data_IF_683455792670
#
_entry.id   IF_683455792670
#
_cell.length_a   1.000
_cell.length_b   1.000
_cell.length_c   1.000
_cell.angle_alpha   90.00
_cell.angle_beta   90.00
_cell.angle_gamma   90.00
#
_symmetry.space_group_name_H-M   'P 1'
#
loop_
_entity.id
_entity.type
_entity.pdbx_description
1 polymer ?
#
# COMPACT_ATOMS: atom_id res chain seq x y z
N UNK A 1 -10.77 -1.03 -5.17
CA UNK A 1 -9.26 -1.05 -4.84
C UNK A 1 -7.96 -2.06 -5.28
N UNK A 2 -6.67 -1.90 -5.43
CA UNK A 2 -5.84 -2.48 -5.87
C UNK A 2 -4.79 -2.96 -5.05
N UNK A 3 -4.42 -3.87 -5.25
CA UNK A 3 -2.77 -4.29 -4.76
C UNK A 3 -1.66 -4.88 -5.60
N UNK A 4 -0.65 -4.00 -5.96
CA UNK A 4 0.15 -4.92 -6.89
C UNK A 4 1.45 -4.57 -6.56
N UNK A 5 2.18 -5.78 -7.16
CA UNK A 5 3.67 -5.72 -6.40
C UNK A 5 4.89 -5.25 -7.51
N UNK A 6 6.40 -5.04 -7.18
CA UNK A 6 7.24 -4.23 -7.68
C UNK A 6 7.33 -4.94 -9.05
N UNK A 7 6.60 -6.14 -9.45
CA UNK A 7 6.83 -6.27 -10.82
C UNK A 7 4.93 -5.93 -11.86
N UNK A 8 4.76 -4.91 -11.94
CA UNK A 8 3.85 -4.20 -11.78
C UNK A 8 2.17 -4.96 -12.61
N UNK A 9 1.89 -6.47 -11.16
CA UNK A 9 1.20 -7.49 -11.28
C UNK A 9 0.19 -7.11 -10.52
N UNK A 10 -0.84 -6.99 -10.57
CA UNK A 10 -2.09 -6.96 -9.59
C UNK A 10 -2.09 -8.61 -9.43
N UNK A 11 -2.09 -8.10 -8.15
CA UNK A 11 -2.24 -9.55 -7.33
C UNK A 11 -4.16 -9.48 -6.41
N UNK A 12 -4.67 -8.30 -6.62
CA UNK A 12 -5.96 -8.52 -5.82
C UNK A 12 -6.48 -6.70 -6.77
N UNK A 13 -7.86 -7.31 -7.13
CA UNK A 13 -8.14 -6.06 -7.47
C UNK A 13 -10.27 -6.22 -6.95
N UNK A 14 -10.62 -5.36 -6.21
CA UNK A 14 -11.91 -4.95 -5.82
C UNK A 14 -12.37 -3.90 -6.23
N UNK A 15 -13.29 -4.29 -6.85
CA UNK A 15 -14.11 -3.15 -7.72
C UNK A 15 -15.53 -2.72 -6.67
N UNK A 16 -14.61 -1.74 -6.07
CA UNK A 16 -15.49 -1.47 -4.70
C UNK A 16 -17.59 -1.31 -5.01
N UNK A 17 -18.29 -1.09 -3.68
CA UNK A 17 -19.54 -0.55 -3.74
C UNK A 17 -19.88 0.62 -3.81
N UNK A 18 -21.40 0.60 -4.11
CA UNK A 18 -21.42 2.49 -4.45
C UNK A 18 -20.44 3.67 -3.92
N UNK A 19 -20.55 4.43 -5.04
CA UNK A 19 -19.65 5.60 -4.68
C UNK A 19 -19.53 6.68 -3.39
N UNK A 20 -20.00 6.70 -2.77
CA UNK A 20 -20.87 7.64 -1.25
C UNK A 20 -20.04 6.85 -0.33
N UNK A 21 -19.05 5.99 -0.20
CA UNK A 21 -17.95 5.15 0.88
C UNK A 21 -16.58 5.93 0.96
N UNK A 22 -16.05 6.48 1.47
CA UNK A 22 -15.03 7.01 1.89
C UNK A 22 -13.67 6.10 1.55
N UNK A 23 -12.74 6.39 0.92
CA UNK A 23 -11.66 5.68 0.50
C UNK A 23 -10.92 4.30 1.87
N UNK A 24 -11.24 4.94 3.41
CA UNK A 24 -11.40 4.29 4.51
C UNK A 24 -12.25 2.98 4.77
N UNK A 25 -13.38 3.89 4.48
CA UNK A 25 -14.62 3.01 4.74
C UNK A 25 -14.70 1.72 3.52
N UNK A 26 -14.35 2.70 2.18
CA UNK A 26 -13.96 1.31 0.97
C UNK A 26 -13.18 0.11 1.40
N UNK A 27 -11.84 0.48 2.05
CA UNK A 27 -10.95 -0.39 2.58
C UNK A 27 -11.91 -1.53 3.54
N UNK A 28 -12.49 -0.70 4.92
CA UNK A 28 -12.82 -1.91 5.91
C UNK A 28 -13.97 -2.59 5.47
N UNK A 29 -14.45 -2.57 4.18
CA UNK A 29 -15.56 -3.73 3.76
C UNK A 29 -14.86 -4.37 2.60
N UNK A 30 -13.74 -4.44 2.79
CA UNK A 30 -12.87 -5.05 1.48
C UNK A 30 -12.66 -6.74 2.30
N UNK A 31 -13.03 -7.40 1.47
CA UNK A 31 -12.26 -9.00 1.43
C UNK A 31 -11.06 -8.87 2.19
N UNK A 32 -10.11 -8.02 1.18
CA UNK A 32 -8.99 -8.46 1.90
C UNK A 32 -8.23 -7.75 3.83
N UNK A 33 -9.55 -6.61 3.51
CA UNK A 33 -9.37 -5.91 5.03
C UNK A 33 -9.36 -7.32 6.36
N UNK A 34 -11.14 -8.01 5.91
CA UNK A 34 -11.49 -9.07 6.67
C UNK A 34 -10.46 -9.89 6.51
N UNK A 35 -9.34 -10.80 5.57
CA UNK A 35 -8.38 -11.42 6.18
C UNK A 35 -7.18 -10.97 6.90
N UNK A 36 -6.43 -9.71 6.32
CA UNK A 36 -5.57 -8.79 7.38
C UNK A 36 -5.57 -8.93 8.19
N UNK A 37 -7.50 -8.90 9.22
CA UNK A 37 -7.57 -8.80 10.61
C UNK A 37 -7.73 -10.47 10.92
N UNK A 38 -8.59 -10.83 10.05
CA UNK A 38 -7.92 -12.43 10.60
C UNK A 38 -6.47 -13.00 10.16
N UNK A 39 -5.46 -12.37 10.04
CA UNK A 39 -4.53 -13.16 9.76
C UNK A 39 -4.38 -14.33 8.50
N UNK A 40 -5.51 -14.38 7.88
CA UNK A 40 -5.15 -15.23 6.63
C UNK A 40 -4.58 -14.96 5.56
N UNK A 41 -3.84 -13.72 5.32
CA UNK A 41 -3.12 -13.55 3.95
C UNK A 41 -1.82 -14.03 4.17
N UNK A 42 -1.59 -15.21 5.03
CA UNK A 42 0.00 -15.51 5.13
C UNK A 42 0.64 -14.31 4.89
N UNK A 43 0.44 -13.93 5.35
CA UNK A 43 1.93 -12.97 5.26
C UNK A 43 3.05 -13.50 6.10
N UNK A 44 4.60 -13.06 5.35
CA UNK A 44 5.52 -13.90 6.28
C UNK A 44 5.58 -13.52 8.11
N UNK A 45 6.43 -13.93 8.85
CA UNK A 45 6.89 -13.91 9.99
C UNK A 45 7.90 -12.22 9.42
N UNK A 46 7.77 -11.63 10.88
CA UNK A 46 9.35 -10.65 10.64
C UNK A 46 10.27 -11.47 10.96
N UNK A 47 10.98 -11.00 9.21
CA UNK A 47 12.57 -10.94 9.52
C UNK A 47 13.39 -9.91 10.05
N UNK A 48 14.77 -10.53 9.94
CA UNK A 48 15.98 -9.97 9.90
C UNK A 48 16.48 -9.13 8.46
N UNK A 49 16.59 -7.76 8.72
CA UNK A 49 16.94 -7.24 7.38
C UNK A 49 18.53 -7.79 6.88
N UNK A 50 18.56 -7.16 5.67
CA UNK A 50 19.91 -7.61 4.85
C UNK A 50 20.91 -6.42 5.39
N UNK A 51 22.38 -6.76 6.08
CA UNK A 51 22.88 -5.91 6.17
C UNK A 51 22.28 -5.36 7.89
N UNK A 52 21.30 -5.69 8.27
CA UNK A 52 21.27 -5.26 9.71
C UNK A 52 20.82 -5.82 10.96
N UNK A 53 20.64 -5.61 11.64
CA UNK A 53 20.32 -6.25 13.28
C UNK A 53 19.01 -6.45 13.41
N UNK A 54 18.10 -5.70 12.85
CA UNK A 54 16.66 -5.37 12.82
C UNK A 54 15.94 -6.52 12.78
N UNK A 55 14.76 -7.04 13.27
CA UNK A 55 13.82 -7.63 12.67
C UNK A 55 12.68 -6.81 12.24
N UNK A 56 12.19 -6.80 11.35
CA UNK A 56 11.15 -6.36 10.94
C UNK A 56 9.80 -7.21 10.15
N UNK A 57 8.45 -6.52 10.48
CA UNK A 57 7.76 -6.83 9.72
C UNK A 57 7.80 -6.50 8.28
N UNK A 58 6.92 -7.29 7.31
CA UNK A 58 6.38 -7.31 6.34
C UNK A 58 4.82 -6.35 6.20
N UNK A 59 5.14 -5.54 5.59
CA UNK A 59 4.18 -3.97 4.94
C UNK A 59 3.49 -3.80 4.36
N UNK A 60 2.41 -3.83 3.87
CA UNK A 60 2.02 -2.87 2.69
C UNK A 60 2.03 -1.58 2.77
N UNK A 61 2.52 -1.00 1.54
CA UNK A 61 2.34 0.39 1.38
C UNK A 61 1.12 0.86 0.78
N UNK A 62 0.63 1.59 1.23
CA UNK A 62 -0.52 2.49 0.79
C UNK A 62 -0.22 4.29 0.48
N UNK A 63 -1.80 4.63 0.22
CA UNK A 63 -1.62 5.83 0.02
C UNK A 63 -2.42 6.62 1.73
N UNK A 64 -2.00 8.11 1.45
CA UNK A 64 -2.15 8.67 2.70
C UNK A 64 -3.68 8.68 2.92
N UNK A 65 -4.88 8.40 2.19
CA UNK A 65 -6.34 8.29 2.11
C UNK A 65 -6.40 6.75 3.40
N UNK A 66 -5.48 5.96 3.36
CA UNK A 66 -5.10 4.40 4.58
C UNK A 66 -5.12 4.87 5.76
N UNK A 67 -5.69 4.04 6.69
CA UNK A 67 -5.04 4.29 8.63
C UNK A 67 -3.81 3.81 8.20
N UNK A 68 -3.00 4.18 9.14
CA UNK A 68 -2.20 3.78 9.71
C UNK A 68 -1.85 2.33 10.50
N UNK A 69 -1.19 0.99 10.17
CA UNK A 69 -1.87 0.09 10.81
C UNK A 69 -0.32 -0.41 11.04
N UNK A 70 0.26 -1.29 11.53
CA UNK A 70 1.25 -2.93 11.84
C UNK A 70 1.68 -2.95 10.67
N UNK A 71 0.73 -3.13 9.49
CA UNK A 71 0.50 -3.96 8.46
C UNK A 71 0.71 -3.25 7.10
N UNK A 72 0.36 -1.81 7.70
CA UNK A 72 -0.06 -1.01 6.48
C UNK A 72 0.75 0.45 6.69
N UNK A 73 1.71 0.66 5.60
CA UNK A 73 2.71 1.73 5.95
C UNK A 73 1.75 3.05 4.99
N UNK A 74 1.87 4.48 5.35
CA UNK A 74 1.32 5.32 4.70
C UNK A 74 2.50 6.39 4.97
N UNK A 75 2.39 7.61 4.09
CA UNK A 75 3.76 8.96 3.86
C UNK A 75 3.15 9.48 5.24
N UNK A 76 4.15 10.51 5.59
CA UNK A 76 3.97 11.75 6.35
C UNK A 76 2.94 12.58 5.59
N UNK A 77 2.00 13.54 6.76
CA UNK A 77 0.79 14.42 5.44
C UNK A 77 2.40 15.32 5.61
N UNK A 78 2.11 16.13 4.51
CA UNK A 78 3.06 17.48 3.68
C UNK A 78 3.34 17.94 4.97
N UNK A 79 2.31 18.48 5.45
CA UNK A 79 2.84 19.42 6.68
C UNK A 79 3.63 19.09 8.10
N UNK A 80 4.00 17.99 8.53
CA UNK A 80 5.08 17.27 8.87
C UNK A 80 5.79 16.78 8.29
N UNK A 81 6.38 17.08 6.95
CA UNK A 81 7.52 17.38 6.55
C UNK A 81 8.67 18.63 6.91
N UNK A 82 8.85 18.69 8.39
CA UNK A 82 9.94 19.34 8.69
C UNK A 82 11.66 18.83 8.84
N UNK A 83 11.50 17.02 8.99
CA UNK A 83 12.73 16.80 9.03
C UNK A 83 13.01 16.22 7.98
N UNK A 84 14.30 16.12 7.53
CA UNK A 84 14.83 14.93 6.36
C UNK A 84 14.60 13.75 6.54
N UNK A 85 14.46 13.19 7.80
CA UNK A 85 14.53 11.74 7.86
C UNK A 85 12.73 11.54 7.14
N UNK A 86 12.09 12.21 7.52
CA UNK A 86 10.47 11.71 6.92
C UNK A 86 9.82 12.35 5.58
N UNK A 87 11.22 13.37 5.10
CA UNK A 87 11.25 13.55 3.41
C UNK A 87 12.02 12.40 2.66
N UNK A 88 13.00 11.82 3.17
CA UNK A 88 13.24 10.35 2.33
C UNK A 88 12.23 9.62 2.52
N UNK A 89 11.72 9.24 3.68
CA UNK A 89 10.50 7.92 3.66
C UNK A 89 9.88 8.39 2.70
N UNK A 90 9.32 9.64 2.65
CA UNK A 90 8.40 10.07 1.95
C UNK A 90 8.78 9.66 0.48
N UNK A 91 9.68 10.32 0.04
CA UNK A 91 10.40 9.78 -1.43
C UNK A 91 10.34 8.27 -1.48
N UNK A 92 10.91 7.29 -0.58
CA UNK A 92 10.53 6.22 -0.58
C UNK A 92 9.62 5.57 -1.13
N UNK A 93 8.45 6.21 -0.12
CA UNK A 93 7.07 5.70 -0.21
C UNK A 93 6.38 5.62 -1.83
N UNK A 94 7.04 7.35 -2.64
CA UNK A 94 6.27 7.89 -3.90
C UNK A 94 7.10 6.56 -4.58
N UNK A 95 8.22 6.24 -4.75
CA UNK A 95 8.52 4.79 -5.54
C UNK A 95 7.80 4.15 -5.41
N UNK A 96 7.74 3.57 -4.39
CA UNK A 96 6.55 2.32 -4.23
C UNK A 96 5.08 2.76 -5.37
N UNK A 97 4.68 4.19 -4.87
CA UNK A 97 3.56 4.65 -5.30
C UNK A 97 3.20 4.70 -6.89
N UNK A 98 4.70 5.17 -7.52
CA UNK A 98 4.59 4.86 -8.85
C UNK A 98 4.77 3.86 -9.73
N UNK A 99 5.01 2.65 -8.79
CA UNK A 99 4.80 1.16 -9.54
C UNK A 99 3.42 1.30 -10.15
N UNK A 100 1.97 1.90 -8.74
CA UNK A 100 0.91 1.22 -8.75
C UNK A 100 0.75 2.11 -10.22
N UNK A 101 1.42 3.49 -10.45
CA UNK A 101 0.46 4.70 -11.44
C UNK A 101 0.96 4.00 -12.78
N UNK A 102 2.29 3.70 -12.79
CA UNK A 102 2.60 2.88 -14.29
C UNK A 102 1.89 1.75 -14.26
N UNK A 103 1.55 0.67 -13.35
CA UNK A 103 1.00 -0.59 -13.51
C UNK A 103 -0.62 -0.19 -14.35
N UNK A 104 -1.25 0.93 -13.35
CA UNK A 104 -2.27 1.55 -13.98
C UNK A 104 -2.22 2.29 -15.93
N UNK A 105 -1.21 2.42 -15.92
CA UNK A 105 -1.07 3.33 -17.46
C UNK A 105 -0.41 2.56 -18.11
N UNK A 106 -0.23 0.88 -17.97
CA UNK A 106 -0.11 0.02 -18.82
C UNK A 106 -1.20 -0.53 -19.55
N UNK A 107 -2.13 -0.69 -18.13
CA UNK A 107 -3.16 -1.29 -18.37
C UNK A 107 -3.89 -0.35 -19.49
N UNK A 108 -4.26 1.04 -19.06
CA UNK A 108 -4.96 1.91 -19.83
C UNK A 108 -4.41 2.15 -21.22
N UNK A 109 -3.08 1.77 -21.34
CA UNK A 109 -2.48 2.00 -23.14
C UNK A 109 -2.55 0.47 -23.71
N UNK A 110 -2.67 -0.22 -22.92
CA UNK A 110 -2.88 -2.06 -23.27
C UNK A 110 -4.20 -1.92 -24.14
N UNK A 111 -5.12 -1.70 -23.08
CA UNK A 111 -6.97 -2.05 -23.06
C UNK A 111 -7.53 -0.02 -23.96
N UNK A 112 -6.62 0.37 -24.24
CA UNK A 112 -7.47 1.26 -24.85
C UNK A 112 -8.18 2.56 -24.22
N UNK A 113 -8.52 2.57 -22.58
CA UNK A 113 -9.33 2.89 -21.90
C UNK A 113 -8.63 4.59 -21.30
#
# INVERSE_FOLDING_TARGET
MAIIDAKYRFLLVDFGTNGRVSNSGVFLNTKFYEKLERKTLNIPTAEMLPNSLRILPYVFVADDAFPLRKNLMKPFQQNDLVNRIKKIYNYRTSRAHRIVENTFGILATRFRI
#
